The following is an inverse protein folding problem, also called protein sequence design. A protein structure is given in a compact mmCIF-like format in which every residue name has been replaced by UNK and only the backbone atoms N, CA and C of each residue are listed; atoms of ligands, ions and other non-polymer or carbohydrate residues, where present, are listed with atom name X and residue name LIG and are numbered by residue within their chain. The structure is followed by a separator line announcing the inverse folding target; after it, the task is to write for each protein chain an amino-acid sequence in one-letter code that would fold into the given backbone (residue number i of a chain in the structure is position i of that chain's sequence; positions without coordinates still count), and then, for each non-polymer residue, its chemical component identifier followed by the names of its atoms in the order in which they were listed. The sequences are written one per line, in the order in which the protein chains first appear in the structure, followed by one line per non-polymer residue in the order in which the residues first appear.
data_IF_958733926650
#
_entry.id   IF_958733926650
#
_cell.length_a   1.000
_cell.length_b   1.000
_cell.length_c   1.000
_cell.angle_alpha   90.00
_cell.angle_beta   90.00
_cell.angle_gamma   90.00
#
_symmetry.space_group_name_H-M   'P 1'
#
loop_
_entity.id
_entity.type
_entity.pdbx_description
1 polymer ?
#
# COMPACT_ATOMS: atom_id res chain seq x y z
N UNK A 1 -15.05 2.16 -1.49
CA UNK A 1 -13.74 1.80 -0.71
C UNK A 1 -12.91 2.32 -1.78
N UNK A 2 -12.34 3.32 -1.80
CA UNK A 2 -11.28 3.83 -2.68
C UNK A 2 -9.78 3.85 -2.99
N UNK A 3 -8.41 3.80 -3.45
CA UNK A 3 -7.60 3.14 -3.40
C UNK A 3 -7.02 4.42 -2.24
N UNK A 4 -7.36 5.09 -2.07
CA UNK A 4 -6.83 6.42 -1.20
C UNK A 4 -7.05 5.47 0.68
N UNK A 5 -7.77 4.68 0.69
CA UNK A 5 -8.14 4.19 1.82
C UNK A 5 -6.51 3.18 1.82
N UNK A 6 -6.59 2.51 1.27
CA UNK A 6 -5.43 1.81 1.07
C UNK A 6 -4.20 2.10 0.87
N UNK A 7 -3.83 3.29 0.48
CA UNK A 7 -2.85 3.50 0.28
C UNK A 7 -2.43 4.54 1.97
N UNK A 8 -3.25 5.17 2.54
CA UNK A 8 -2.99 5.47 3.40
C UNK A 8 -2.59 3.99 4.18
N UNK A 9 -3.38 3.07 4.71
CA UNK A 9 -2.37 2.47 5.59
C UNK A 9 -1.54 1.84 5.28
N UNK A 10 -1.12 1.76 3.71
CA UNK A 10 0.44 1.75 3.23
C UNK A 10 1.34 2.44 4.08
N UNK A 11 0.98 3.42 3.86
CA UNK A 11 1.67 4.42 4.91
C UNK A 11 2.15 4.66 6.14
N UNK A 12 0.68 3.92 6.89
CA UNK A 12 0.97 3.83 8.64
C UNK A 12 1.83 2.84 8.50
N UNK A 13 1.80 1.23 7.48
CA UNK A 13 1.85 0.26 8.22
C UNK A 13 3.60 0.38 7.86
N UNK A 14 4.51 1.64 6.45
CA UNK A 14 5.48 1.59 6.56
C UNK A 14 6.20 2.44 7.77
N UNK A 15 5.22 3.22 8.06
CA UNK A 15 6.13 4.56 9.50
C UNK A 15 6.26 3.67 10.55
N UNK A 16 5.23 2.98 10.80
CA UNK A 16 5.21 1.73 12.05
C UNK A 16 6.57 0.89 11.72
N UNK A 17 6.50 0.32 10.36
CA UNK A 17 7.87 -0.41 10.24
C UNK A 17 9.29 0.54 10.52
N UNK A 18 9.23 1.46 10.06
CA UNK A 18 10.60 2.69 10.38
C UNK A 18 10.97 2.98 11.89
N UNK A 19 9.93 2.53 12.57
CA UNK A 19 10.26 3.04 14.14
C UNK A 19 10.36 1.45 14.69
N UNK A 20 10.42 0.40 14.00
CA UNK A 20 10.99 -0.83 15.04
C UNK A 20 12.66 -1.05 14.06
N UNK A 21 13.23 -1.63 14.76
CA UNK A 21 14.42 -2.01 14.57
C UNK A 21 14.29 -2.72 13.77
N UNK A 22 15.32 -3.09 13.05
CA UNK A 22 15.88 -3.28 11.24
C UNK A 22 15.82 -5.03 11.63
N UNK A 23 15.95 -5.61 12.89
CA UNK A 23 15.83 -7.04 12.87
C UNK A 23 14.83 -7.39 13.50
N UNK A 24 13.67 -6.60 14.05
CA UNK A 24 12.50 -7.05 14.21
C UNK A 24 11.66 -7.83 13.46
N UNK A 25 11.39 -9.03 13.78
CA UNK A 25 10.64 -9.81 12.49
C UNK A 25 9.05 -8.98 12.75
N UNK A 26 8.63 -7.79 13.44
CA UNK A 26 7.68 -7.31 12.98
C UNK A 26 7.37 -6.71 11.58
N UNK A 27 8.97 -6.03 11.65
CA UNK A 27 8.83 -4.80 10.78
C UNK A 27 8.72 -5.57 9.52
N UNK A 28 9.11 -6.61 8.69
CA UNK A 28 9.09 -7.43 7.98
C UNK A 28 7.46 -7.42 7.45
N UNK A 29 6.89 -7.76 8.64
CA UNK A 29 5.40 -8.02 8.33
C UNK A 29 4.72 -7.17 7.65
N UNK A 30 5.31 -6.16 8.43
CA UNK A 30 4.19 -4.55 7.92
C UNK A 30 4.47 -4.37 7.00
N UNK A 31 6.13 -4.51 6.53
CA UNK A 31 6.09 -3.88 5.29
C UNK A 31 5.78 -5.05 4.06
N UNK A 32 5.36 -5.98 4.22
CA UNK A 32 4.74 -7.22 3.57
C UNK A 32 3.30 -6.47 3.76
N UNK A 33 2.71 -6.25 4.60
CA UNK A 33 1.32 -5.20 4.32
C UNK A 33 1.30 -4.06 3.27
N UNK A 34 2.23 -3.70 3.85
CA UNK A 34 2.31 -2.46 2.70
C UNK A 34 2.09 -2.48 1.57
N UNK A 35 2.72 -3.66 1.09
CA UNK A 35 2.46 -4.22 -0.08
C UNK A 35 1.89 -4.22 -0.40
N UNK A 36 0.56 -5.12 -0.02
CA UNK A 36 -0.78 -5.81 -0.25
C UNK A 36 -1.29 -4.59 -0.27
N UNK A 37 -1.42 -3.83 0.56
CA UNK A 37 -2.30 -2.10 0.78
C UNK A 37 -2.09 -1.79 -0.47
N UNK A 38 -0.33 -1.47 -0.73
CA UNK A 38 -0.62 -0.49 -2.51
C UNK A 38 -1.03 -1.50 -3.35
N UNK A 39 -0.61 -3.14 -3.29
CA UNK A 39 -1.25 -3.46 -4.84
C UNK A 39 -2.66 -3.64 -4.76
N UNK A 40 -3.66 -3.50 -3.47
CA UNK A 40 -4.93 -3.65 -3.64
C UNK A 40 -5.46 -1.75 -4.25
N UNK A 41 -4.72 -0.64 -4.35
CA UNK A 41 -5.00 0.28 -4.19
C UNK A 41 -4.69 0.51 -5.75
N UNK A 42 -3.54 -0.28 -5.94
CA UNK A 42 -3.55 -0.42 -7.65
C UNK A 42 -4.40 -0.75 -8.51
N UNK A 43 -4.57 -2.16 -7.94
CA UNK A 43 -6.02 -2.55 -8.37
C UNK A 43 -7.33 -1.88 -8.35
N UNK A 44 -7.54 -1.02 -7.78
CA UNK A 44 -8.51 -0.46 -7.50
C UNK A 44 -8.60 0.51 -8.57
N UNK A 45 -7.09 1.46 -8.60
CA UNK A 45 -7.28 2.72 -9.49
C UNK A 45 -7.41 2.09 -10.89
N UNK A 46 -6.62 1.17 -11.15
CA UNK A 46 -6.55 0.20 -12.79
C UNK A 46 -8.28 -0.05 -13.00
N UNK A 47 -9.21 -0.52 -12.08
CA UNK A 47 -10.43 -0.92 -12.47
C UNK A 47 -11.39 0.45 -12.60
N UNK A 48 -10.69 1.26 -11.54
CA UNK A 48 -11.88 2.79 -11.51
C UNK A 48 -11.36 3.83 -12.87
N UNK A 49 -10.20 3.77 -13.36
CA UNK A 49 -9.28 4.30 -13.87
C UNK A 49 -8.98 3.68 -15.15
N UNK A 50 -9.54 3.17 -15.78
CA UNK A 50 -8.83 2.23 -17.02
C UNK A 50 -8.87 3.20 -18.08
N UNK A 51 -10.09 4.37 -18.14
CA UNK A 51 -10.18 5.11 -19.11
C UNK A 51 -9.26 6.31 -19.14
N UNK A 52 -8.79 6.69 -18.21
CA UNK A 52 -7.58 7.83 -18.07
C UNK A 52 -6.17 6.97 -18.12
N UNK A 53 -6.27 5.31 -17.94
CA UNK A 53 -4.80 5.40 -17.90
C UNK A 53 -4.44 5.13 -19.81
N UNK A 54 -5.72 4.40 -20.48
CA UNK A 54 -5.62 4.75 -22.07
C UNK A 54 -5.34 6.02 -22.68
N UNK A 55 -5.84 7.22 -21.65
CA UNK A 55 -5.81 8.27 -22.43
C UNK A 55 -3.87 8.87 -22.54
N UNK A 56 -3.28 7.83 -21.95
CA UNK A 56 -1.61 8.50 -21.53
C UNK A 56 -1.46 8.14 -23.12
#
# INVERSE_FOLDING_TARGET
MDATYFRDKAEVCLRLAKGLSWNNPARGELMELAAEFRRQADEIESAGCTEKRRAH
#
